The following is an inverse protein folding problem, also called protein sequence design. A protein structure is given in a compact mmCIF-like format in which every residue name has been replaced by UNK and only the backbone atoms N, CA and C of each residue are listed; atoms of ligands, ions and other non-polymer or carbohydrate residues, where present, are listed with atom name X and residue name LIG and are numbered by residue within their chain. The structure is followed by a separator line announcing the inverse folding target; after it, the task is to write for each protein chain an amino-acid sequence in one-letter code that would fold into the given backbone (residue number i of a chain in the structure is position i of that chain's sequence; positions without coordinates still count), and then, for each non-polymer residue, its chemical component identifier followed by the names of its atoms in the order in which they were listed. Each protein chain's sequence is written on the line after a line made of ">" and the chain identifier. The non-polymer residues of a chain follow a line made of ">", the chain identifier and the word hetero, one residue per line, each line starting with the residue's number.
data_IF_625782354441
#
_entry.id   IF_625782354441
#
_cell.length_a   1.000
_cell.length_b   1.000
_cell.length_c   1.000
_cell.angle_alpha   90.00
_cell.angle_beta   90.00
_cell.angle_gamma   90.00
#
_symmetry.space_group_name_H-M   'P 1'
#
loop_
_entity.id
_entity.type
_entity.pdbx_description
1 polymer ?
#
# COMPACT_ATOMS: atom_id res chain seq x y z
N UNK A 1 5.78 -1.90 -1.10
CA UNK A 1 5.27 -0.38 -1.59
C UNK A 1 3.74 -0.43 -1.40
N UNK A 2 3.32 0.75 -1.04
CA UNK A 2 2.68 1.17 -1.04
C UNK A 2 1.52 2.22 -1.88
N UNK A 3 1.27 1.75 -2.39
CA UNK A 3 0.28 2.94 -3.83
C UNK A 3 -0.97 3.70 -2.86
N UNK A 4 -0.60 5.21 -2.90
CA UNK A 4 -1.90 5.84 -1.75
C UNK A 4 -2.47 6.97 -2.66
N UNK A 5 -3.57 7.74 -2.36
CA UNK A 5 -3.65 8.97 -2.71
C UNK A 5 -4.52 9.68 -1.98
N UNK A 6 -4.77 11.18 -2.34
CA UNK A 6 -5.59 11.69 -1.30
C UNK A 6 -6.96 11.95 -1.07
N UNK A 7 -8.00 12.10 -0.41
CA UNK A 7 -9.19 12.04 -0.60
C UNK A 7 -9.54 10.21 -0.35
N UNK A 8 -9.07 9.73 0.32
CA UNK A 8 -9.00 8.25 0.45
C UNK A 8 -9.30 7.54 1.97
N UNK A 9 -10.83 7.54 2.32
CA UNK A 9 -10.90 6.98 3.26
C UNK A 9 -10.00 5.32 3.98
N UNK A 10 -9.93 4.32 2.70
CA UNK A 10 -9.20 3.46 2.68
C UNK A 10 -7.92 3.45 2.94
N UNK A 11 -7.34 4.51 2.41
CA UNK A 11 -5.89 4.74 2.69
C UNK A 11 -5.42 5.10 3.55
N UNK A 12 -6.49 6.00 4.30
CA UNK A 12 -6.09 6.57 5.76
C UNK A 12 -6.02 5.45 6.55
N UNK A 13 -7.08 4.35 6.49
CA UNK A 13 -6.92 3.24 7.16
C UNK A 13 -6.16 2.28 7.10
N UNK A 14 -5.52 2.05 5.82
CA UNK A 14 -4.54 1.13 5.71
C UNK A 14 -3.21 2.11 6.34
N UNK A 15 -3.00 3.05 6.17
CA UNK A 15 -1.74 3.44 6.92
C UNK A 15 -2.11 3.55 8.18
N UNK A 16 -3.06 3.51 8.90
CA UNK A 16 -3.37 3.56 10.36
C UNK A 16 -3.11 2.33 10.96
N UNK A 17 -3.34 1.09 10.27
CA UNK A 17 -2.75 -0.44 10.42
C UNK A 17 -1.42 -0.79 10.32
N UNK A 18 -0.65 0.26 9.30
CA UNK A 18 0.82 -0.01 9.42
C UNK A 18 1.30 0.91 10.37
N UNK A 19 0.71 2.29 10.50
CA UNK A 19 1.39 2.97 11.52
C UNK A 19 1.09 2.35 13.25
N UNK A 20 -0.46 1.67 13.52
CA UNK A 20 -0.43 1.58 14.86
C UNK A 20 -0.17 -0.02 15.36
N UNK A 21 -0.98 -1.31 15.08
CA UNK A 21 -0.58 -2.39 15.42
C UNK A 21 0.44 -3.31 14.86
N UNK A 22 0.80 -2.50 13.76
CA UNK A 22 2.09 -3.18 13.12
C UNK A 22 4.05 -2.40 13.64
N UNK A 23 3.33 -1.51 14.73
CA UNK A 23 4.20 -0.72 15.46
C UNK A 23 4.91 0.35 14.58
N UNK A 24 4.75 0.21 13.63
CA UNK A 24 5.25 1.56 12.32
C UNK A 24 6.70 0.58 12.02
N UNK A 25 6.79 -0.58 12.37
CA UNK A 25 8.31 -1.39 11.87
C UNK A 25 8.57 -1.65 10.79
N UNK A 26 7.42 -1.42 9.94
CA UNK A 26 7.48 -1.98 8.07
C UNK A 26 7.19 -0.45 7.70
N UNK A 27 6.98 0.66 8.23
CA UNK A 27 7.16 2.05 7.41
C UNK A 27 8.49 2.25 6.57
N UNK A 28 9.53 2.27 7.33
CA UNK A 28 10.59 2.57 6.73
C UNK A 28 11.27 1.84 5.61
N UNK A 29 10.36 0.15 5.38
CA UNK A 29 10.64 -0.70 4.04
C UNK A 29 9.87 -0.19 3.60
N UNK A 30 8.23 0.04 3.83
CA UNK A 30 7.53 0.18 2.71
C UNK A 30 7.95 1.94 1.87
N UNK A 31 8.15 1.71 0.69
CA UNK A 31 8.14 2.64 -0.11
C UNK A 31 6.92 3.68 -0.67
N UNK A 32 6.60 4.34 -0.03
CA UNK A 32 4.66 5.09 -0.01
C UNK A 32 5.23 6.16 -1.25
N UNK A 33 4.13 5.90 -2.15
CA UNK A 33 4.58 5.96 -3.44
C UNK A 33 3.03 6.83 -3.63
N UNK A 34 2.45 7.98 -3.47
CA UNK A 34 1.41 9.19 -3.66
C UNK A 34 1.00 9.51 -4.95
N UNK A 35 -0.04 8.99 -5.54
CA UNK A 35 -0.68 9.82 -6.59
C UNK A 35 -0.17 11.55 -6.84
N UNK A 36 -0.77 12.01 -5.62
CA UNK A 36 -0.10 13.26 -5.84
C UNK A 36 1.08 13.69 -6.26
N UNK A 37 2.36 13.40 -5.80
CA UNK A 37 3.14 13.62 -6.01
C UNK A 37 4.21 13.48 -7.01
N UNK A 38 3.67 12.52 -7.95
CA UNK A 38 4.33 12.26 -9.80
C UNK A 38 2.95 10.92 -9.93
N UNK A 39 2.02 11.77 -10.50
CA UNK A 39 0.93 10.80 -11.16
C UNK A 39 1.35 10.12 -12.06
N UNK A 40 2.55 10.39 -13.34
CA UNK A 40 2.74 9.38 -14.19
C UNK A 40 3.57 8.31 -13.48
N UNK A 41 4.48 8.23 -12.13
CA UNK A 41 5.41 7.03 -11.81
C UNK A 41 4.65 6.44 -11.03
N UNK A 42 3.28 6.65 -10.25
CA UNK A 42 2.43 5.76 -9.56
C UNK A 42 1.32 5.20 -10.98
N UNK A 43 1.05 6.09 -12.07
CA UNK A 43 0.49 5.03 -13.04
C UNK A 43 1.33 4.06 -14.02
N UNK A 44 2.36 4.34 -13.69
CA UNK A 44 3.29 3.27 -14.39
C UNK A 44 3.62 1.99 -13.24
N UNK A 45 3.55 2.53 -11.69
CA UNK A 45 3.82 1.26 -11.37
C UNK A 45 2.34 0.90 -10.64
N UNK A 46 1.40 1.43 -11.12
CA UNK A 46 0.31 0.89 -10.77
C UNK A 46 -0.45 0.06 -12.12
N UNK A 47 -0.12 0.17 -13.52
CA UNK A 47 0.14 -0.68 -14.71
C UNK A 47 1.04 -1.78 -14.32
N UNK A 48 2.24 -1.57 -14.58
CA UNK A 48 2.60 -2.83 -13.73
C UNK A 48 2.69 -3.65 -12.77
N UNK A 49 1.74 -3.29 -11.58
CA UNK A 49 1.75 -4.49 -10.74
C UNK A 49 0.01 -4.73 -10.87
N UNK A 50 -0.51 -4.34 -11.87
CA UNK A 50 -1.92 -4.52 -12.23
C UNK A 50 -2.65 -3.76 -10.81
N UNK A 51 -2.31 -3.17 -10.29
CA UNK A 51 -3.19 -2.39 -9.48
C UNK A 51 -4.15 -1.53 -9.89
N UNK A 52 -5.77 -1.61 -9.26
CA UNK A 52 -6.85 -1.04 -10.12
C UNK A 52 -7.55 0.20 -9.46
N UNK A 53 -7.11 0.10 -7.63
CA UNK A 53 -7.55 0.83 -7.02
C UNK A 53 -6.70 1.00 -6.13
N UNK A 54 -6.83 2.18 -4.89
CA UNK A 54 -6.19 2.61 -4.10
C UNK A 54 -7.07 1.96 -2.38
N UNK A 55 -6.39 2.00 -1.60
CA UNK A 55 -4.91 1.89 -1.29
C UNK A 55 -4.68 0.63 -2.03
N UNK A 56 -3.03 0.16 -2.14
CA UNK A 56 -2.75 -0.88 -3.04
C UNK A 56 -1.12 -1.25 -2.29
N UNK A 57 -0.75 -2.12 -1.08
CA UNK A 57 0.20 -3.04 -0.95
C UNK A 57 0.41 -3.61 -1.38
N UNK A 58 1.93 -3.56 -2.47
CA UNK A 58 2.53 -4.72 -3.33
C UNK A 58 4.09 -5.03 -2.61
N UNK A 59 4.17 -6.13 -2.51
CA UNK A 59 5.23 -6.99 -2.44
C UNK A 59 6.58 -6.77 -3.83
N UNK A 60 7.33 -6.14 -4.26
CA UNK A 60 7.75 -5.96 -4.98
C UNK A 60 8.46 -6.69 -5.87
N UNK A 61 8.99 -7.77 -5.16
CA UNK A 61 9.35 -8.87 -5.31
C UNK A 61 8.48 -10.29 -6.08
N UNK A 62 7.50 -10.58 -5.58
CA UNK A 62 6.30 -11.61 -5.60
C UNK A 62 5.06 -10.72 -6.67
N UNK A 63 5.18 -9.28 -7.27
CA UNK A 63 4.08 -8.73 -7.51
C UNK A 63 2.60 -8.96 -6.27
N UNK A 64 2.98 -9.93 -5.08
CA UNK A 64 1.73 -10.01 -4.23
C UNK A 64 1.23 -8.79 -3.89
N UNK A 65 -0.35 -8.26 -4.13
CA UNK A 65 -0.53 -7.31 -3.28
C UNK A 65 -2.08 -7.94 -2.66
N UNK A 66 -1.97 -6.56 -1.89
CA UNK A 66 -3.52 -6.26 -1.24
C UNK A 66 -4.41 -4.71 -1.76
N UNK A 67 -5.30 -5.02 -2.36
CA UNK A 67 -5.98 -3.66 -2.30
C UNK A 67 -6.92 -3.64 -1.26
N UNK A 68 -7.31 -2.19 -1.61
CA UNK A 68 -8.51 -1.70 -0.49
C UNK A 68 -8.39 -1.85 0.95
N UNK A 69 -9.27 -1.16 2.06
CA UNK A 69 -8.99 -1.53 2.87
C UNK A 69 -9.04 -2.95 3.51
N UNK A 70 -8.10 -3.56 3.55
CA UNK A 70 -7.89 -5.29 3.87
C UNK A 70 -7.78 -4.73 5.27
N UNK A 71 -8.28 -6.02 5.55
CA UNK A 71 -8.12 -6.51 7.22
C UNK A 71 -6.29 -6.61 7.53
N UNK A 72 -6.45 -6.32 9.04
CA UNK A 72 -4.91 -6.51 9.71
C UNK A 72 -4.18 -8.34 9.00
N UNK A 73 -5.52 -9.17 9.24
CA UNK A 73 -4.94 -10.42 9.09
C UNK A 73 -4.32 -10.26 7.22
N UNK A 74 -4.61 -9.62 6.38
CA UNK A 74 -4.00 -9.72 5.48
C UNK A 74 -3.20 -8.92 5.24
N UNK A 75 -2.79 -7.98 5.53
CA UNK A 75 -1.76 -7.13 5.69
C UNK A 75 -0.64 -7.59 6.49
N UNK A 76 -0.46 -9.00 7.48
CA UNK A 76 0.15 -9.35 7.86
C UNK A 76 0.90 -10.42 7.50
N UNK A 77 -0.14 -11.20 6.24
CA UNK A 77 0.23 -12.09 5.57
C UNK A 77 1.19 -12.01 4.90
N UNK A 78 1.21 -10.33 4.18
CA UNK A 78 1.92 -9.96 2.79
C UNK A 78 2.94 -9.61 3.64
N UNK A 79 3.27 -9.42 5.10
CA UNK A 79 4.32 -8.76 5.48
C UNK A 79 5.33 -9.91 6.00
N UNK A 80 4.38 -11.13 5.88
CA UNK A 80 5.52 -12.29 6.74
C UNK A 80 4.99 -11.78 7.99
N UNK A 81 4.14 -11.51 8.69
CA UNK A 81 4.28 -11.65 10.64
C UNK A 81 3.23 -11.75 10.91
#
# INVERSE_FOLDING_TARGET
>A
MLLTQANCPACVRLERMLSGPLRGAYWEQIEVVRREDDERQFLALAGEYGVRSTPALVERGTGRQITGAGSLHEVRLLLGV
#
